data_IF_618202952632
#
_entry.id   IF_618202952632
#
_cell.length_a   1.000
_cell.length_b   1.000
_cell.length_c   1.000
_cell.angle_alpha   90.00
_cell.angle_beta   90.00
_cell.angle_gamma   90.00
#
_symmetry.space_group_name_H-M   'P 1'
#
loop_
_entity.id
_entity.type
_entity.pdbx_description
1 polymer ?
#
# COMPACT_ATOMS: atom_id res chain seq x y z
N UNK A 1 -10.12 -11.71 20.00
CA UNK A 1 -9.37 -12.03 21.13
C UNK A 1 -9.64 -11.65 22.57
N UNK A 2 -9.92 -9.88 22.87
CA UNK A 2 -9.93 -9.65 23.81
C UNK A 2 -11.08 -9.15 24.36
N UNK A 3 -11.51 -9.37 25.64
CA UNK A 3 -12.79 -8.94 26.21
C UNK A 3 -14.15 -10.07 26.13
N UNK A 4 -13.92 -10.81 26.41
CA UNK A 4 -14.91 -11.56 27.11
C UNK A 4 -15.11 -12.67 28.81
N UNK A 5 -13.76 -12.71 29.15
CA UNK A 5 -13.69 -13.09 30.22
C UNK A 5 -13.65 -12.13 31.54
N UNK A 6 -13.67 -10.82 30.92
CA UNK A 6 -13.55 -9.85 32.30
C UNK A 6 -14.68 -9.40 32.63
N UNK A 7 -16.03 -9.98 32.21
CA UNK A 7 -17.39 -9.58 32.75
C UNK A 7 -17.88 -9.70 34.44
N UNK A 8 -17.19 -11.17 34.50
CA UNK A 8 -17.65 -11.90 35.56
C UNK A 8 -16.50 -12.36 36.76
N UNK A 9 -14.79 -11.75 36.37
CA UNK A 9 -14.27 -12.10 37.73
C UNK A 9 -13.74 -11.43 38.25
N UNK A 10 -13.23 -12.01 40.10
CA UNK A 10 -13.80 -10.96 41.12
C UNK A 10 -12.24 -10.55 40.85
N UNK A 11 -12.40 -9.34 41.36
CA UNK A 11 -10.89 -8.24 41.47
C UNK A 11 -9.39 -9.55 42.18
N UNK A 12 -8.75 -9.27 41.53
CA UNK A 12 -7.80 -10.04 41.99
C UNK A 12 -7.13 -11.81 41.63
N UNK A 13 -7.82 -11.73 40.69
CA UNK A 13 -7.70 -13.58 40.26
C UNK A 13 -7.19 -13.07 38.48
N UNK A 14 -5.90 -13.70 38.46
CA UNK A 14 -5.32 -13.97 36.89
C UNK A 14 -6.33 -14.84 36.02
N UNK A 15 -6.69 -15.02 34.92
CA UNK A 15 -7.19 -15.68 33.96
C UNK A 15 -6.27 -16.95 33.40
N UNK A 16 -6.24 -18.17 34.24
CA UNK A 16 -5.88 -19.66 33.56
C UNK A 16 -6.71 -19.53 31.96
N UNK A 17 -5.90 -19.68 31.20
CA UNK A 17 -6.01 -20.06 29.79
C UNK A 17 -6.33 -21.00 29.58
N UNK A 18 -5.36 -22.25 30.43
CA UNK A 18 -5.64 -23.93 29.71
C UNK A 18 -6.95 -24.40 30.90
N UNK A 19 -7.20 -23.88 31.99
CA UNK A 19 -8.56 -24.15 32.69
C UNK A 19 -9.63 -23.44 32.28
N UNK A 20 -9.93 -22.65 32.06
CA UNK A 20 -10.94 -21.15 31.08
C UNK A 20 -10.98 -21.84 29.81
N UNK A 21 -11.75 -23.15 29.40
CA UNK A 21 -11.92 -23.43 27.59
C UNK A 21 -13.54 -22.54 27.13
N UNK A 22 -13.39 -21.63 26.43
CA UNK A 22 -14.21 -20.52 26.06
C UNK A 22 -15.60 -20.33 26.68
N UNK A 23 -15.86 -19.27 27.23
CA UNK A 23 -17.45 -19.23 27.92
C UNK A 23 -18.21 -18.83 26.47
N UNK A 24 -19.71 -19.10 26.87
CA UNK A 24 -20.15 -18.79 25.54
C UNK A 24 -20.11 -17.83 24.71
N UNK A 25 -19.67 -16.56 24.93
CA UNK A 25 -18.98 -15.41 23.96
C UNK A 25 -17.91 -15.62 23.02
N UNK A 26 -17.45 -16.69 23.10
CA UNK A 26 -15.98 -16.92 22.29
C UNK A 26 -16.72 -17.34 20.92
N UNK A 27 -17.25 -18.72 21.46
CA UNK A 27 -17.80 -19.43 20.20
C UNK A 27 -19.19 -18.37 19.52
N UNK A 28 -19.21 -17.35 20.38
CA UNK A 28 -19.98 -16.31 19.55
C UNK A 28 -19.36 -15.15 18.55
N UNK A 29 -17.90 -14.92 19.05
CA UNK A 29 -17.07 -14.15 18.62
C UNK A 29 -16.32 -15.05 16.86
N UNK A 30 -16.27 -16.39 17.48
CA UNK A 30 -15.46 -17.19 16.23
C UNK A 30 -16.58 -17.33 15.22
N UNK A 31 -17.92 -17.82 15.58
CA UNK A 31 -18.52 -17.63 14.43
C UNK A 31 -18.73 -16.49 13.76
N UNK A 32 -18.43 -14.82 14.31
CA UNK A 32 -18.89 -13.92 13.50
C UNK A 32 -17.54 -13.69 12.79
N UNK A 33 -16.55 -14.10 12.98
CA UNK A 33 -15.50 -13.99 12.50
C UNK A 33 -14.92 -15.14 10.87
N UNK A 34 -15.70 -16.37 11.51
CA UNK A 34 -16.23 -16.89 9.70
C UNK A 34 -16.86 -16.20 9.16
N UNK A 35 -18.06 -16.28 9.57
CA UNK A 35 -19.01 -15.05 8.65
C UNK A 35 -18.59 -13.85 7.84
N UNK A 36 -17.33 -13.56 8.84
CA UNK A 36 -16.81 -12.01 8.10
C UNK A 36 -17.51 -10.97 8.59
N UNK A 37 -18.27 -11.08 9.32
CA UNK A 37 -19.22 -9.98 10.55
C UNK A 37 -19.15 -10.05 11.77
N UNK A 38 -17.66 -9.33 12.61
CA UNK A 38 -17.31 -9.38 14.14
C UNK A 38 -18.58 -7.76 14.63
N UNK A 39 -18.67 -7.20 13.79
CA UNK A 39 -19.89 -6.28 14.21
C UNK A 39 -19.47 -5.88 15.42
N UNK A 40 -17.82 -5.49 15.73
CA UNK A 40 -18.06 -4.58 16.57
C UNK A 40 -17.85 -2.79 16.94
N UNK A 41 -18.16 -2.80 15.71
CA UNK A 41 -18.09 -1.30 15.84
C UNK A 41 -17.19 -0.45 15.91
N UNK A 42 -15.90 -1.63 15.63
CA UNK A 42 -14.44 -0.69 15.57
C UNK A 42 -13.67 -1.14 14.46
N UNK A 43 -12.62 -0.50 13.31
CA UNK A 43 -12.13 -0.53 12.67
C UNK A 43 -10.68 -0.81 12.40
N UNK A 44 -9.94 -1.26 11.76
CA UNK A 44 -8.36 -1.28 11.71
C UNK A 44 -7.78 0.22 11.60
N UNK A 45 -8.57 1.39 11.44
CA UNK A 45 -8.17 2.46 12.27
C UNK A 45 -7.92 2.49 14.00
N UNK A 46 -8.97 2.12 14.17
CA UNK A 46 -9.21 1.75 15.65
C UNK A 46 -8.12 1.16 16.36
N UNK A 47 -7.89 0.10 15.78
CA UNK A 47 -7.11 -0.97 16.34
C UNK A 47 -5.34 -0.54 16.24
N UNK A 48 -5.16 0.41 14.96
CA UNK A 48 -3.76 1.15 14.98
C UNK A 48 -3.64 2.37 15.67
N UNK A 49 -4.53 3.56 16.61
CA UNK A 49 -4.26 3.82 17.02
C UNK A 49 -4.31 3.38 18.79
N UNK A 50 -5.72 2.50 18.71
CA UNK A 50 -5.34 1.94 20.49
C UNK A 50 -3.97 1.04 21.11
N UNK A 51 -3.10 0.69 19.33
CA UNK A 51 -1.73 -0.15 19.51
C UNK A 51 -0.67 0.41 20.20
N UNK A 52 -0.72 1.29 18.88
CA UNK A 52 0.06 3.27 19.11
C UNK A 52 -0.01 3.14 21.00
N UNK A 53 -1.30 4.11 21.85
CA UNK A 53 -1.22 4.15 22.35
C UNK A 53 -0.92 3.19 23.69
N UNK A 54 -1.44 1.86 23.59
CA UNK A 54 -0.65 0.96 24.64
C UNK A 54 0.88 0.89 24.14
N UNK A 55 1.12 1.08 23.23
CA UNK A 55 2.99 0.57 22.81
C UNK A 55 3.69 1.85 23.63
N UNK A 56 3.39 3.19 23.49
CA UNK A 56 3.82 4.74 24.61
C UNK A 56 3.67 4.14 25.87
N UNK A 57 2.07 3.75 26.19
CA UNK A 57 2.20 3.26 27.56
C UNK A 57 3.11 2.54 28.72
N UNK A 58 3.48 1.00 27.05
CA UNK A 58 4.52 0.35 28.06
C UNK A 58 5.97 1.18 28.02
N UNK A 59 6.20 1.52 26.93
CA UNK A 59 7.56 2.50 27.17
C UNK A 59 7.94 3.50 27.85
N UNK A 60 6.92 3.99 28.23
CA UNK A 60 6.95 5.71 29.06
C UNK A 60 6.89 4.79 30.67
N UNK A 61 6.02 3.95 30.57
CA UNK A 61 5.54 3.28 31.96
C UNK A 61 7.09 2.71 32.61
N UNK A 62 7.33 1.98 31.64
CA UNK A 62 8.62 1.36 32.02
C UNK A 62 9.93 1.84 31.89
N UNK A 63 10.26 3.17 31.59
CA UNK A 63 11.54 3.88 31.73
C UNK A 63 11.18 4.93 32.92
N UNK A 64 10.24 5.66 32.94
CA UNK A 64 10.13 6.92 34.08
C UNK A 64 8.78 6.68 35.14
N UNK A 65 8.17 4.86 35.46
CA UNK A 65 7.24 4.86 36.76
C UNK A 65 6.12 5.76 36.16
N UNK A 66 5.77 6.49 35.30
CA UNK A 66 4.94 7.58 35.42
C UNK A 66 3.82 7.08 33.82
N UNK A 67 2.66 7.72 34.07
CA UNK A 67 1.65 7.38 32.64
C UNK A 67 2.45 8.05 31.64
N UNK A 68 2.26 8.52 30.44
CA UNK A 68 2.33 9.05 29.19
C UNK A 68 1.76 10.29 29.59
N UNK A 69 2.14 11.73 29.18
CA UNK A 69 1.51 12.46 28.61
C UNK A 69 0.37 12.67 27.34
N UNK A 70 -0.69 13.48 27.10
CA UNK A 70 -1.10 13.78 25.95
C UNK A 70 -0.17 13.59 24.43
N UNK A 71 0.89 14.55 24.84
CA UNK A 71 1.78 15.15 23.70
C UNK A 71 2.32 13.85 23.18
N UNK A 72 2.70 12.79 24.50
CA UNK A 72 3.55 11.63 24.07
C UNK A 72 2.41 10.40 23.38
N UNK A 73 1.28 10.24 23.91
CA UNK A 73 0.00 9.46 23.17
C UNK A 73 -0.07 9.96 21.63
N UNK A 74 0.12 11.24 21.45
CA UNK A 74 -0.09 12.02 20.15
C UNK A 74 0.92 11.46 19.44
N UNK A 75 2.04 12.02 20.13
CA UNK A 75 3.40 11.61 18.69
C UNK A 75 3.81 9.98 19.03
N UNK A 76 3.07 9.08 19.86
CA UNK A 76 3.37 7.47 19.55
C UNK A 76 2.42 7.12 18.52
N UNK A 77 0.92 7.90 18.44
CA UNK A 77 0.07 7.52 17.12
C UNK A 77 0.91 7.74 16.09
N UNK A 78 1.18 9.38 16.04
CA UNK A 78 2.18 9.76 14.51
C UNK A 78 2.95 9.02 14.13
N UNK A 79 3.94 8.14 15.09
CA UNK A 79 4.59 7.20 14.06
C UNK A 79 4.43 6.07 13.97
N UNK A 80 3.34 5.65 14.52
CA UNK A 80 3.09 3.97 14.24
C UNK A 80 1.70 3.95 13.34
N UNK A 81 1.07 5.33 12.83
CA UNK A 81 0.52 6.01 11.63
C UNK A 81 1.17 5.82 10.60
N UNK A 82 2.25 6.33 10.63
CA UNK A 82 3.53 6.55 9.26
C UNK A 82 3.92 5.25 9.01
N UNK A 83 4.47 4.54 10.07
CA UNK A 83 5.14 3.58 9.63
C UNK A 83 3.97 2.08 9.22
N UNK A 84 2.74 2.42 9.95
CA UNK A 84 1.79 1.40 9.31
C UNK A 84 1.43 1.73 7.62
N UNK A 85 1.89 3.16 7.56
CA UNK A 85 1.60 3.71 6.14
C UNK A 85 2.13 3.15 4.85
N UNK A 86 3.58 3.09 5.27
CA UNK A 86 4.85 2.70 4.85
C UNK A 86 5.22 1.37 4.84
N UNK A 87 4.84 0.78 5.70
CA UNK A 87 4.68 -0.81 5.87
C UNK A 87 3.86 -1.21 6.52
N UNK A 88 2.39 -1.87 6.16
CA UNK A 88 1.32 -2.26 6.85
C UNK A 88 1.73 -3.58 7.12
N UNK A 89 2.56 -4.15 7.94
CA UNK A 89 2.91 -5.46 8.13
C UNK A 89 3.20 -5.51 10.05
N UNK A 90 2.44 -6.62 10.41
CA UNK A 90 2.00 -6.32 11.98
C UNK A 90 3.07 -7.36 12.26
N UNK A 91 3.88 -8.24 11.17
CA UNK A 91 4.78 -9.18 11.24
C UNK A 91 5.80 -8.43 11.87
N UNK A 92 6.01 -7.49 10.57
CA UNK A 92 7.50 -6.76 10.22
C UNK A 92 7.48 -5.42 12.01
N UNK A 93 6.66 -5.06 12.37
CA UNK A 93 6.09 -3.78 13.01
C UNK A 93 6.59 -4.19 13.93
N UNK A 94 6.12 -5.09 14.53
CA UNK A 94 5.80 -5.74 16.21
C UNK A 94 7.24 -6.26 16.67
N UNK A 95 7.79 -7.35 15.76
CA UNK A 95 9.60 -7.53 16.40
C UNK A 95 10.18 -6.35 16.36
N UNK A 96 9.91 -5.39 15.48
CA UNK A 96 10.80 -4.18 15.23
C UNK A 96 10.46 -2.95 16.44
N UNK A 97 9.47 -2.99 16.93
CA UNK A 97 8.73 -2.17 18.25
C UNK A 97 9.79 -3.04 19.07
N UNK A 98 9.16 -3.96 19.47
CA UNK A 98 10.12 -5.25 20.60
C UNK A 98 11.41 -4.88 20.67
N UNK A 99 12.44 -4.31 19.88
CA UNK A 99 13.18 -4.33 20.15
C UNK A 99 14.33 -2.87 20.13
N UNK A 100 13.53 -1.64 19.48
CA UNK A 100 13.77 -0.54 19.24
C UNK A 100 12.83 0.41 19.97
N UNK A 101 11.60 -0.16 20.71
CA UNK A 101 10.25 0.99 21.09
C UNK A 101 10.08 2.14 20.05
N UNK A 102 8.22 2.37 20.76
CA UNK A 102 7.80 3.17 19.61
C UNK A 102 8.24 4.29 18.83
N UNK A 103 9.36 4.88 19.39
CA UNK A 103 9.81 6.13 19.49
C UNK A 103 10.94 6.16 18.43
N UNK A 104 11.67 4.58 18.00
CA UNK A 104 12.45 4.97 17.21
C UNK A 104 12.41 3.96 16.35
N UNK A 105 10.79 3.62 16.17
CA UNK A 105 10.27 2.75 15.46
C UNK A 105 10.32 3.03 14.20
N UNK A 106 10.50 4.39 13.63
CA UNK A 106 10.79 4.55 11.99
C UNK A 106 11.40 4.39 11.34
N UNK A 107 13.10 4.40 12.08
CA UNK A 107 14.27 4.30 11.68
C UNK A 107 14.46 2.80 11.51
N UNK A 108 13.99 1.91 12.03
CA UNK A 108 13.93 1.00 12.22
C UNK A 108 13.11 -0.03 11.15
N UNK A 109 11.70 0.26 10.65
CA UNK A 109 10.55 0.08 9.77
C UNK A 109 10.46 1.25 8.76
N UNK A 110 11.32 0.89 7.48
CA UNK A 110 11.34 1.21 6.51
C UNK A 110 10.36 1.19 5.23
N UNK A 111 10.29 1.61 4.28
CA UNK A 111 9.61 1.21 3.33
C UNK A 111 10.16 0.04 2.51
N UNK A 112 9.56 -1.00 2.51
CA UNK A 112 10.59 -2.42 1.61
C UNK A 112 9.52 -2.68 0.31
N UNK A 113 10.23 -3.15 -0.80
CA UNK A 113 9.46 -3.83 -1.72
C UNK A 113 9.34 -5.12 -1.14
N UNK A 114 7.91 -5.29 -1.78
CA UNK A 114 7.45 -6.69 -1.26
C UNK A 114 6.30 -6.89 0.11
N UNK A 115 6.35 -5.67 0.62
CA UNK A 115 4.93 -5.01 1.87
C UNK A 115 3.95 -4.20 1.38
N UNK A 116 3.26 -4.18 0.31
CA UNK A 116 2.73 -3.20 -0.27
C UNK A 116 2.01 -2.22 0.75
N UNK A 117 2.43 -0.66 0.50
CA UNK A 117 1.94 0.51 1.15
C UNK A 117 0.43 0.72 0.70
N UNK A 118 0.39 1.37 1.45
CA UNK A 118 -1.25 2.11 1.69
C UNK A 118 -1.31 3.26 0.84
N UNK A 119 -2.18 3.13 -0.46
CA UNK A 119 -2.06 4.15 -1.00
C UNK A 119 -2.39 5.22 -1.19
N UNK A 120 -1.56 6.94 -1.88
CA UNK A 120 -2.69 7.83 -1.42
C UNK A 120 -3.97 8.07 -1.89
N UNK A 121 -4.97 8.14 -1.24
CA UNK A 121 -6.54 8.40 -1.63
C UNK A 121 -6.97 10.10 -2.07
N UNK A 122 -7.65 9.97 -3.18
CA UNK A 122 -8.03 11.66 -3.64
C UNK A 122 -9.98 11.83 -2.88
N UNK A 123 -9.77 13.23 -2.76
CA UNK A 123 -11.05 13.82 -1.71
C UNK A 123 -11.65 14.24 -3.17
N UNK A 124 -12.93 13.81 -3.44
CA UNK A 124 -14.25 13.74 -4.59
C UNK A 124 -14.06 15.08 -4.18
N UNK A 125 -14.46 16.35 -5.41
CA UNK A 125 -14.63 17.66 -6.06
C UNK A 125 -15.24 17.94 -7.15
N UNK A 126 -16.40 18.83 -6.69
CA UNK A 126 -17.51 18.85 -7.70
C UNK A 126 -17.10 20.10 -8.62
N UNK A 127 -16.04 20.77 -8.58
CA UNK A 127 -15.82 22.03 -9.18
C UNK A 127 -14.07 22.20 -9.40
N UNK A 128 -13.86 22.76 -10.65
CA UNK A 128 -12.34 23.26 -10.87
C UNK A 128 -12.00 24.07 -9.63
N UNK A 129 -13.00 25.25 -9.59
CA UNK A 129 -13.00 26.14 -8.29
C UNK A 129 -12.83 25.81 -7.21
N UNK A 130 -13.14 24.81 -6.90
CA UNK A 130 -12.80 24.40 -5.03
C UNK A 130 -11.53 23.54 -5.42
N UNK A 131 -11.25 23.02 -6.43
CA UNK A 131 -9.59 22.58 -6.59
C UNK A 131 -8.38 23.84 -6.45
N UNK A 132 -9.26 25.34 -7.04
CA UNK A 132 -8.12 26.33 -6.75
C UNK A 132 -8.05 26.63 -5.87
N UNK A 133 -9.20 26.58 -5.15
CA UNK A 133 -8.92 27.59 -4.37
C UNK A 133 -8.49 26.74 -2.47
N UNK A 134 -8.44 25.10 -2.73
CA UNK A 134 -7.83 24.42 -1.94
C UNK A 134 -6.10 24.21 -2.16
N UNK A 135 -5.90 24.62 -3.12
CA UNK A 135 -4.50 24.70 -3.76
C UNK A 135 -4.24 26.01 -3.59
N UNK A 136 -5.17 27.11 -3.53
CA UNK A 136 -4.69 28.48 -2.54
C UNK A 136 -3.41 28.89 -3.50
N UNK A 137 -3.45 29.01 -4.38
CA UNK A 137 -2.02 29.72 -5.73
C UNK A 137 -1.20 29.15 -6.01
N UNK A 138 -1.25 27.58 -5.62
CA UNK A 138 0.13 26.50 -5.66
C UNK A 138 0.15 26.03 -6.77
N UNK A 139 1.36 25.81 -7.59
CA UNK A 139 1.04 24.86 -8.77
C UNK A 139 0.59 23.90 -8.48
N UNK A 140 -0.28 23.21 -9.36
CA UNK A 140 -0.61 21.45 -9.54
C UNK A 140 -0.15 20.94 -10.97
N UNK A 141 -0.93 19.71 -10.83
CA UNK A 141 -0.97 18.75 -12.24
C UNK A 141 -2.32 18.40 -12.14
N UNK A 142 -2.71 18.26 -13.41
CA UNK A 142 -3.86 17.87 -13.46
C UNK A 142 -3.40 16.13 -14.62
N UNK A 143 -3.88 15.25 -13.86
CA UNK A 143 -3.71 14.07 -14.58
C UNK A 143 -4.85 13.09 -14.92
N UNK A 144 -4.75 12.33 -16.12
CA UNK A 144 -6.04 11.81 -16.88
C UNK A 144 -6.33 10.48 -15.75
N UNK A 145 -7.67 10.59 -14.86
CA UNK A 145 -7.89 9.80 -14.23
C UNK A 145 -8.47 8.63 -15.16
N UNK A 146 -7.38 7.30 -15.19
CA UNK A 146 -7.90 6.00 -15.99
C UNK A 146 -8.55 5.05 -15.39
N UNK A 147 -9.63 4.80 -16.31
CA UNK A 147 -10.84 3.31 -15.75
C UNK A 147 -10.38 2.65 -15.62
N UNK A 148 -9.74 1.95 -14.76
CA UNK A 148 -8.58 0.73 -14.80
C UNK A 148 -8.66 0.27 -13.17
N UNK A 149 -7.78 -0.76 -12.95
CA UNK A 149 -7.39 -1.38 -11.69
C UNK A 149 -6.30 -0.83 -11.15
N UNK A 150 -6.38 -0.18 -10.64
CA UNK A 150 -4.66 0.50 -9.71
C UNK A 150 -4.14 -0.84 -9.10
N UNK A 151 -3.11 -0.70 -9.55
CA UNK A 151 -1.15 -1.61 -9.50
C UNK A 151 -0.56 -1.07 -8.77
N UNK A 152 -0.19 -1.56 -7.28
CA UNK A 152 1.22 -1.19 -7.28
C UNK A 152 2.09 -2.29 -7.27
N UNK A 153 3.57 -1.88 -8.15
CA UNK A 153 4.26 -2.76 -9.13
C UNK A 153 5.51 -2.64 -7.94
N UNK A 154 6.02 -3.83 -7.40
CA UNK A 154 6.94 -3.92 -6.27
C UNK A 154 8.07 -4.72 -7.10
N UNK A 155 9.37 -4.15 -7.17
CA UNK A 155 10.21 -4.96 -8.68
C UNK A 155 12.19 -4.48 -7.40
N UNK A 156 12.63 -5.96 -7.26
CA UNK A 156 14.19 -6.13 -7.51
C UNK A 156 14.81 -7.06 -8.32
N UNK A 157 15.81 -6.78 -8.57
CA UNK A 157 16.88 -7.47 -9.22
C UNK A 157 17.95 -7.99 -8.60
N UNK A 158 18.16 -9.25 -9.14
CA UNK A 158 19.02 -10.11 -8.72
C UNK A 158 20.43 -9.64 -8.18
N UNK A 159 20.59 -8.56 -9.02
CA UNK A 159 22.08 -7.60 -8.40
C UNK A 159 21.82 -6.70 -7.72
N UNK A 160 20.64 -6.68 -6.98
CA UNK A 160 20.43 -5.41 -6.18
C UNK A 160 21.08 -5.49 -4.71
N UNK A 161 21.85 -5.30 -3.73
CA UNK A 161 21.93 -4.57 -2.07
C UNK A 161 20.88 -5.24 -1.38
N UNK A 162 19.74 -5.48 -1.64
CA UNK A 162 18.39 -5.45 -0.85
C UNK A 162 17.61 -6.67 -1.17
N UNK A 163 17.30 -6.89 -0.26
CA UNK A 163 15.99 -8.20 -0.87
C UNK A 163 14.64 -8.47 -0.36
N UNK A 164 13.78 -8.30 -1.15
CA UNK A 164 12.38 -8.58 -1.14
C UNK A 164 11.86 -8.75 0.37
N UNK A 165 11.06 -8.26 1.14
CA UNK A 165 10.85 -8.38 2.58
C UNK A 165 9.83 -9.24 2.78
N UNK A 166 9.11 -9.75 1.60
CA UNK A 166 8.22 -11.07 1.98
C UNK A 166 8.80 -12.12 0.28
N UNK A 167 8.28 -13.25 0.70
CA UNK A 167 8.65 -14.34 0.22
C UNK A 167 7.49 -14.46 -1.29
N UNK A 168 8.58 -13.84 -2.53
CA UNK A 168 8.05 -13.36 -3.68
C UNK A 168 7.36 -14.55 -4.71
N UNK A 169 6.26 -14.48 -5.19
CA UNK A 169 5.19 -15.50 -5.61
C UNK A 169 6.46 -16.08 -6.75
N UNK A 170 6.49 -17.45 -7.71
CA UNK A 170 7.31 -17.67 -8.44
C UNK A 170 6.97 -16.91 -9.75
N UNK A 171 5.76 -16.66 -10.00
CA UNK A 171 4.85 -15.99 -11.47
C UNK A 171 5.80 -14.50 -11.49
N UNK A 172 6.11 -14.33 -10.11
CA UNK A 172 6.92 -12.75 -10.66
C UNK A 172 8.51 -12.60 -10.76
N UNK A 173 9.10 -14.10 -11.01
CA UNK A 173 10.79 -14.16 -11.20
C UNK A 173 10.78 -14.51 -12.71
N UNK A 174 11.80 -13.17 -12.92
CA UNK A 174 11.72 -12.56 -14.18
C UNK A 174 13.49 -13.06 -14.46
N UNK A 175 14.28 -12.82 -15.73
CA UNK A 175 16.04 -12.71 -15.61
C UNK A 175 16.61 -11.76 -15.21
N UNK A 176 15.56 -10.69 -14.77
CA UNK A 176 16.34 -9.33 -14.59
C UNK A 176 15.85 -9.13 -13.04
N UNK A 177 15.05 -10.29 -12.43
CA UNK A 177 14.74 -9.55 -11.24
C UNK A 177 13.39 -10.25 -10.15
N UNK A 178 12.89 -9.78 -9.47
CA UNK A 178 11.66 -10.34 -8.74
C UNK A 178 10.48 -9.45 -8.43
N UNK A 179 9.42 -9.51 -9.07
CA UNK A 179 8.26 -8.62 -9.24
C UNK A 179 6.93 -8.89 -8.14
N UNK A 180 6.39 -7.97 -8.05
CA UNK A 180 4.82 -8.13 -7.37
C UNK A 180 4.06 -7.40 -7.75
N UNK A 181 2.74 -7.15 -7.54
CA UNK A 181 1.91 -6.39 -8.44
C UNK A 181 0.41 -7.15 -6.87
N UNK A 182 0.58 -5.25 -6.11
CA UNK A 182 -0.87 -5.35 -5.82
C UNK A 182 -1.98 -4.74 -5.62
N UNK A 183 -3.24 -4.81 -5.09
CA UNK A 183 -4.43 -3.95 -5.36
C UNK A 183 -4.41 -2.98 -4.75
N UNK A 184 -4.93 -1.78 -4.69
CA UNK A 184 -5.43 -1.14 -3.56
C UNK A 184 -5.61 -1.74 -2.28
N UNK A 185 -6.19 -2.21 -2.07
CA UNK A 185 -6.59 -3.09 -0.89
C UNK A 185 -5.10 -4.05 -0.38
N UNK A 186 -3.94 -3.95 -0.76
CA UNK A 186 -3.22 -5.21 -0.61
C UNK A 186 -3.17 -6.47 -0.72
N UNK A 187 -3.91 -6.54 -2.05
CA UNK A 187 -4.12 -8.29 -2.33
C UNK A 187 -3.43 -8.54 -3.36
N UNK A 188 -2.61 -9.37 -3.06
CA UNK A 188 -1.54 -9.96 -4.50
C UNK A 188 -1.99 -10.50 -5.79
N UNK A 189 -1.99 -9.43 -6.81
CA UNK A 189 -2.56 -9.47 -8.16
C UNK A 189 -1.36 -10.12 -9.15
N UNK A 190 -0.10 -10.48 -8.60
CA UNK A 190 0.87 -10.90 -9.57
C UNK A 190 0.70 -12.33 -10.16
N UNK A 191 -0.42 -13.62 -9.61
CA UNK A 191 -0.95 -14.31 -10.85
C UNK A 191 -2.25 -14.21 -11.70
N UNK A 192 -2.80 -12.98 -11.40
CA UNK A 192 -3.58 -12.13 -12.46
C UNK A 192 -3.31 -11.57 -13.54
N UNK A 193 -1.92 -11.03 -13.33
CA UNK A 193 -0.64 -10.21 -14.08
C UNK A 193 0.32 -10.77 -14.75
N UNK A 194 0.36 -11.86 -15.05
CA UNK A 194 1.77 -12.44 -15.74
C UNK A 194 2.29 -11.77 -16.50
N UNK A 195 1.34 -11.42 -17.82
CA UNK A 195 1.74 -10.83 -18.95
C UNK A 195 2.23 -9.57 -18.42
N UNK A 196 2.45 -8.52 -17.09
CA UNK A 196 3.07 -7.53 -17.10
C UNK A 196 3.91 -8.01 -16.39
N UNK A 197 4.19 -8.90 -15.95
CA UNK A 197 5.63 -9.53 -14.83
C UNK A 197 6.67 -10.19 -15.82
N UNK A 198 5.66 -10.69 -16.99
CA UNK A 198 6.74 -11.15 -18.22
C UNK A 198 7.88 -9.70 -19.38
N UNK A 199 6.95 -8.74 -18.74
CA UNK A 199 6.85 -7.70 -19.89
C UNK A 199 7.85 -6.54 -19.09
N UNK A 200 7.81 -6.12 -17.54
CA UNK A 200 7.80 -5.60 -17.03
C UNK A 200 9.93 -5.23 -17.04
N UNK A 201 10.58 -6.18 -16.86
CA UNK A 201 12.08 -5.75 -17.69
C UNK A 201 12.59 -5.04 -18.80
N UNK A 202 11.22 -5.07 -19.67
CA UNK A 202 11.95 -4.42 -20.78
C UNK A 202 11.59 -2.68 -20.68
N UNK A 203 10.23 -2.63 -19.76
CA UNK A 203 10.20 -1.24 -19.22
C UNK A 203 11.33 -0.44 -18.80
N UNK A 204 11.78 -1.13 -17.70
CA UNK A 204 12.80 -0.32 -17.15
C UNK A 204 14.50 -0.23 -17.19
N UNK A 205 14.56 0.88 -17.11
CA UNK A 205 15.97 1.19 -17.84
C UNK A 205 17.21 0.94 -17.51
N UNK A 206 18.45 0.86 -17.69
CA UNK A 206 19.44 0.50 -17.28
C UNK A 206 19.56 1.16 -15.94
N UNK A 207 20.92 0.90 -14.81
CA UNK A 207 21.09 1.86 -13.57
C UNK A 207 19.32 1.16 -12.57
N UNK A 208 18.27 0.90 -12.51
CA UNK A 208 17.62 1.20 -11.96
C UNK A 208 16.85 -0.89 -11.54
N UNK A 209 17.59 -0.67 -10.36
CA UNK A 209 18.08 -1.92 -9.66
C UNK A 209 16.77 -2.64 -8.63
N UNK A 210 15.61 -1.28 -8.09
CA UNK A 210 14.63 -1.83 -7.53
C UNK A 210 13.54 -0.91 -7.30
N UNK A 211 12.48 -0.66 -7.20
CA UNK A 211 11.21 0.50 -7.24
C UNK A 211 9.82 -0.26 -6.55
N UNK A 212 9.11 0.88 -5.63
CA UNK A 212 7.78 0.43 -6.13
C UNK A 212 7.02 1.89 -7.15
N UNK A 213 6.17 1.01 -8.03
CA UNK A 213 5.68 2.40 -8.85
C UNK A 213 4.11 1.93 -8.36
N UNK A 214 3.23 3.16 -8.35
CA UNK A 214 1.87 3.62 -8.59
C UNK A 214 1.37 3.49 -10.02
N UNK A 215 0.56 2.66 -10.33
CA UNK A 215 -0.11 2.60 -11.62
C UNK A 215 -1.41 2.31 -12.01
N UNK A 216 -1.91 2.82 -13.16
CA UNK A 216 -3.31 2.05 -13.10
C UNK A 216 -3.48 0.88 -14.65
N UNK A 217 -3.73 -0.10 -13.90
CA UNK A 217 -3.85 -1.07 -15.30
C UNK A 217 -5.36 -1.06 -16.07
N UNK A 218 -5.19 -0.74 -17.02
CA UNK A 218 -6.09 -0.41 -18.05
C UNK A 218 -6.22 -1.50 -19.60
N UNK A 219 -7.24 -2.09 -19.77
CA UNK A 219 -8.05 -2.69 -20.92
C UNK A 219 -7.06 -2.15 -21.81
N UNK A 220 -6.49 -2.62 -23.09
CA UNK A 220 -6.11 -1.83 -24.34
C UNK A 220 -6.02 -2.68 -25.27
N UNK A 221 -6.66 -1.85 -26.56
CA UNK A 221 -6.84 -2.13 -27.72
C UNK A 221 -5.57 -1.74 -28.63
N UNK A 222 -5.10 -3.32 -29.31
CA UNK A 222 -3.95 -3.50 -30.06
C UNK A 222 -4.18 -2.96 -31.12
N UNK A 223 -5.19 -2.99 -31.69
CA UNK A 223 -5.04 -3.06 -33.26
C UNK A 223 -5.46 -1.40 -33.44
N UNK A 224 -6.59 -0.73 -32.72
CA UNK A 224 -7.07 0.52 -32.71
C UNK A 224 -6.11 1.80 -31.69
N UNK A 225 -5.30 1.00 -30.84
CA UNK A 225 -4.54 1.72 -30.12
C UNK A 225 -5.46 2.73 -29.05
N UNK A 226 -6.02 2.21 -28.63
CA UNK A 226 -6.91 2.98 -27.25
C UNK A 226 -7.20 1.84 -26.59
N UNK A 227 -7.27 2.93 -25.20
CA UNK A 227 -8.08 2.42 -23.95
C UNK A 227 -8.88 1.74 -23.88
N UNK A 228 -9.60 0.95 -23.81
CA UNK A 228 -11.28 0.24 -23.75
C UNK A 228 -11.84 0.37 -21.90
N UNK A 229 -12.70 0.25 -22.12
CA UNK A 229 -13.98 0.55 -21.05
C UNK A 229 -13.59 -0.51 -19.61
N UNK A 230 -13.72 0.09 -18.47
CA UNK A 230 -13.18 -0.98 -17.25
C UNK A 230 -14.67 -2.42 -17.47
N UNK A 231 -15.36 -2.31 -17.95
CA UNK A 231 -16.22 -3.56 -17.93
C UNK A 231 -15.23 -4.71 -18.62
N UNK A 232 -14.56 -4.34 -19.63
CA UNK A 232 -13.66 -5.51 -20.34
C UNK A 232 -12.74 -6.18 -19.98
N UNK A 233 -11.98 -5.21 -18.56
CA UNK A 233 -10.94 -5.36 -17.54
C UNK A 233 -11.53 -6.46 -16.68
N UNK A 234 -12.58 -6.28 -16.39
CA UNK A 234 -13.39 -7.18 -15.24
C UNK A 234 -13.57 -8.72 -15.97
N UNK A 235 -13.17 -8.83 -17.59
CA UNK A 235 -13.54 -10.12 -17.61
C UNK A 235 -12.63 -10.90 -17.98
N UNK A 236 -10.85 -10.42 -17.63
CA UNK A 236 -9.93 -10.83 -17.28
C UNK A 236 -10.42 -11.63 -15.95
N UNK A 237 -9.85 -12.85 -16.20
CA UNK A 237 -9.44 -14.32 -15.51
C UNK A 237 -8.88 -13.37 -14.45
N UNK A 238 -9.17 -14.18 -12.76
CA UNK A 238 -8.43 -13.63 -11.54
C UNK A 238 -7.88 -14.80 -11.35
N UNK A 239 -7.53 -15.87 -11.08
CA UNK A 239 -6.73 -16.87 -10.99
C UNK A 239 -6.20 -17.19 -12.22
N UNK A 240 -5.29 -18.05 -11.74
CA UNK A 240 -4.08 -18.85 -12.70
C UNK A 240 -4.05 -18.65 -14.03
N UNK A 241 -4.29 -17.54 -14.21
CA UNK A 241 -3.93 -17.37 -15.92
C UNK A 241 -2.25 -17.27 -16.36
N UNK A 242 -2.64 -18.31 -17.45
CA UNK A 242 -1.74 -18.53 -18.16
C UNK A 242 -1.40 -16.88 -19.30
N UNK A 243 0.12 -16.97 -19.79
CA UNK A 243 -0.03 -16.22 -20.58
C UNK A 243 -0.58 -15.88 -21.78
N UNK A 244 -1.03 -17.25 -22.31
CA UNK A 244 -1.60 -18.16 -23.95
C UNK A 244 -2.84 -17.50 -23.89
N UNK A 245 -3.49 -17.72 -22.71
CA UNK A 245 -4.85 -17.56 -22.62
C UNK A 245 -5.42 -16.25 -22.49
N UNK A 246 -4.50 -15.51 -22.56
CA UNK A 246 -5.13 -13.93 -22.36
C UNK A 246 -5.45 -12.98 -23.70
N UNK A 247 -6.72 -13.16 -23.76
CA UNK A 247 -7.56 -12.60 -24.72
C UNK A 247 -7.86 -10.84 -24.60
N UNK A 248 -7.90 -10.47 -23.50
CA UNK A 248 -7.72 -9.01 -22.88
C UNK A 248 -6.49 -8.77 -23.04
N UNK A 249 -5.57 -7.34 -23.69
CA UNK A 249 -4.70 -6.92 -23.32
C UNK A 249 -4.84 -5.77 -22.04
N UNK A 250 -3.41 -5.47 -21.73
CA UNK A 250 -3.69 -4.12 -20.72
C UNK A 250 -2.10 -3.52 -20.92
N UNK A 251 -2.66 -2.41 -20.48
CA UNK A 251 -1.32 -1.12 -20.81
C UNK A 251 -1.29 -0.79 -19.38
N UNK A 252 -0.33 -0.70 -18.32
CA UNK A 252 0.20 0.30 -17.37
C UNK A 252 0.43 1.53 -17.32
N UNK A 253 -0.47 2.65 -16.99
CA UNK A 253 -0.12 3.94 -16.87
C UNK A 253 0.50 4.41 -15.55
N UNK A 254 1.76 4.57 -15.38
CA UNK A 254 2.55 4.94 -14.07
C UNK A 254 1.91 6.70 -13.80
N UNK A 255 2.12 6.94 -12.87
CA UNK A 255 1.56 8.27 -12.08
C UNK A 255 2.56 8.51 -11.07
N UNK A 256 2.97 7.33 -10.60
CA UNK A 256 3.92 7.61 -9.13
C UNK A 256 5.17 6.82 -8.96
N UNK A 257 6.13 7.23 -7.98
CA UNK A 257 7.40 6.38 -7.72
C UNK A 257 7.20 6.59 -6.51
N UNK A 258 7.50 5.59 -5.38
CA UNK A 258 7.43 5.76 -4.09
C UNK A 258 8.62 5.25 -3.60
N UNK A 259 9.35 4.41 -3.84
CA UNK A 259 10.50 3.58 -3.96
C UNK A 259 11.36 3.58 -4.84
N UNK A 260 12.89 4.19 -5.33
CA UNK A 260 14.01 3.77 -5.94
C UNK A 260 15.29 3.61 -5.28
N UNK A 261 15.70 2.16 -6.09
CA UNK A 261 17.10 1.63 -5.60
C UNK A 261 18.04 1.72 -4.41
N UNK A 262 17.04 1.33 -3.14
CA UNK A 262 16.81 1.31 -1.92
C UNK A 262 16.91 2.51 -1.04
N UNK A 263 15.98 3.73 -1.80
CA UNK A 263 15.73 5.34 -1.39
C UNK A 263 14.33 5.35 -1.57
N UNK A 264 13.51 5.03 -0.17
CA UNK A 264 11.69 5.74 0.10
C UNK A 264 12.10 6.94 -0.52
N UNK A 265 10.90 7.44 -1.57
CA UNK A 265 10.54 8.82 -2.18
C UNK A 265 9.46 9.69 -1.57
N UNK A 266 8.48 9.03 -0.51
CA UNK A 266 7.31 9.40 0.17
C UNK A 266 6.99 10.34 0.73
N UNK A 267 8.33 10.93 1.53
CA UNK A 267 8.86 12.39 1.64
C UNK A 267 8.99 13.17 0.86
N UNK A 268 9.72 12.67 -0.49
CA UNK A 268 10.22 13.58 -1.28
C UNK A 268 9.03 14.63 -2.36
N UNK A 269 9.31 16.02 -2.80
CA UNK A 269 8.19 16.34 -3.20
C UNK A 269 7.46 15.39 -4.92
N UNK A 270 6.43 15.34 -5.00
CA UNK A 270 5.83 15.04 -6.06
C UNK A 270 6.51 15.33 -7.59
N UNK A 271 6.97 16.15 -7.87
CA UNK A 271 7.49 16.71 -8.68
C UNK A 271 8.96 16.05 -8.96
N UNK A 272 9.55 15.90 -7.82
CA UNK A 272 11.32 15.10 -7.44
C UNK A 272 10.77 13.13 -8.08
N UNK A 273 9.63 12.96 -7.61
CA UNK A 273 9.40 11.68 -7.67
C UNK A 273 8.80 10.97 -9.06
N UNK A 274 8.52 12.40 -9.96
CA UNK A 274 7.84 12.15 -11.32
C UNK A 274 9.03 12.40 -11.88
N UNK A 275 9.68 13.16 -11.92
CA UNK A 275 11.60 13.29 -12.76
C UNK A 275 12.05 11.98 -12.56
N UNK A 276 12.12 11.26 -11.36
CA UNK A 276 12.69 9.90 -10.62
C UNK A 276 12.21 8.80 -11.83
N UNK A 277 10.72 8.88 -12.05
CA UNK A 277 10.07 8.00 -12.96
C UNK A 277 10.68 8.06 -14.12
N UNK A 278 10.24 9.28 -14.79
CA UNK A 278 10.86 9.54 -15.85
C UNK A 278 11.87 8.90 -16.44
N UNK A 279 13.10 9.16 -15.20
CA UNK A 279 14.79 8.76 -15.50
C UNK A 279 14.81 7.53 -15.65
N UNK A 280 13.82 6.12 -14.26
CA UNK A 280 13.94 4.72 -14.23
C UNK A 280 13.37 4.29 -15.66
N UNK A 281 12.20 4.70 -16.20
CA UNK A 281 11.63 3.78 -16.92
C UNK A 281 11.52 4.64 -18.50
N UNK A 282 11.34 3.39 -19.87
CA UNK A 282 10.70 3.93 -20.94
C UNK A 282 9.37 3.27 -21.14
N UNK A 283 8.67 4.11 -21.80
CA UNK A 283 7.25 3.91 -22.41
C UNK A 283 8.01 2.87 -23.57
N UNK A 284 6.56 1.89 -23.38
CA UNK A 284 6.60 0.64 -24.61
C UNK A 284 4.80 0.45 -25.05
N UNK A 285 4.38 1.29 -26.10
CA UNK A 285 3.35 1.36 -26.76
C UNK A 285 2.55 0.37 -26.13
N UNK A 286 1.43 0.18 -26.09
CA UNK A 286 0.13 -0.67 -25.63
C UNK A 286 0.62 -1.83 -24.41
N UNK A 287 1.81 -1.19 -23.65
CA UNK A 287 2.20 -2.03 -22.75
C UNK A 287 2.17 -0.87 -21.50
N UNK A 288 3.12 -0.06 -21.64
CA UNK A 288 3.69 0.67 -20.34
C UNK A 288 3.95 2.69 -21.01
N UNK A 289 3.14 3.27 -19.95
CA UNK A 289 2.97 4.63 -20.24
C UNK A 289 2.93 5.35 -18.84
N UNK A 290 3.41 6.62 -19.15
CA UNK A 290 3.23 7.81 -18.06
C UNK A 290 1.68 8.15 -18.48
N UNK A 291 1.57 8.37 -17.37
CA UNK A 291 -0.33 9.10 -17.00
C UNK A 291 0.11 10.49 -17.87
N UNK A 292 -1.12 10.59 -18.74
CA UNK A 292 -1.13 12.12 -19.09
C UNK A 292 -1.20 12.97 -18.25
N UNK A 293 -0.39 13.91 -18.09
CA UNK A 293 -0.90 14.97 -17.44
C UNK A 293 -0.59 16.63 -18.69
N UNK A 294 -1.27 17.66 -17.57
CA UNK A 294 -0.96 18.26 -17.75
C UNK A 294 0.20 19.67 -16.58
N UNK A 295 0.30 20.90 -16.22
CA UNK A 295 0.94 21.82 -15.19
C UNK A 295 0.58 23.38 -15.97
N UNK A 296 -1.10 22.88 -14.74
CA UNK A 296 -1.57 24.31 -15.35
C UNK A 296 -2.62 24.82 -14.02
N UNK A 297 -2.72 26.26 -13.40
CA UNK A 297 -3.71 26.98 -12.88
C UNK A 297 -4.50 27.62 -13.39
N UNK A 298 -4.04 27.45 -15.13
CA UNK A 298 -5.23 28.40 -15.82
C UNK A 298 -6.63 27.42 -16.14
N UNK A 299 -8.02 28.26 -15.70
CA UNK A 299 -8.70 27.37 -15.06
C UNK A 299 -9.49 27.17 -16.75
N UNK A 300 -9.00 27.84 -17.90
CA UNK A 300 -9.60 27.20 -19.61
C UNK A 300 -9.17 26.18 -19.53
N UNK A 301 -7.56 26.07 -18.80
CA UNK A 301 -6.96 25.32 -19.87
C UNK A 301 -6.99 23.68 -19.06
N UNK A 302 -7.60 23.94 -17.97
CA UNK A 302 -8.17 22.78 -16.93
C UNK A 302 -9.33 22.22 -17.62
N UNK A 303 -10.18 22.78 -18.64
CA UNK A 303 -11.48 22.54 -19.11
C UNK A 303 -11.56 21.77 -20.32
N UNK A 304 -10.08 21.74 -20.89
CA UNK A 304 -10.06 21.01 -22.44
C UNK A 304 -9.70 19.52 -21.87
#
# INVERSE_FOLDING_TARGET
LLSAADANLPKGKGVDIEENKGGPSEAKFIVRTLEGKMRLGLADKTVLVSLAQAMTYHDVMTKTNKAPTTEQLEKGERVLKNVYNELPSYEVIIPAYLENGIFDLHDACKLQPGVPLKPMLAKPTKSITEVLDRFEGKDFTCEYKYDGERAQIHFVAHDADLTYATAAPTAGKSFKGVSNIFSRNSEDLSKKYPDILAKLPTWVKDGTKSFVLDCETVAWDVDEKKVLPFQQLMTRKRKDVKTEDIKVKVCVFAFDLLFLNGEALVNQSFRDRRTKLYEAFKEVEGEFAFAQYGNTNELDAIQV
#
